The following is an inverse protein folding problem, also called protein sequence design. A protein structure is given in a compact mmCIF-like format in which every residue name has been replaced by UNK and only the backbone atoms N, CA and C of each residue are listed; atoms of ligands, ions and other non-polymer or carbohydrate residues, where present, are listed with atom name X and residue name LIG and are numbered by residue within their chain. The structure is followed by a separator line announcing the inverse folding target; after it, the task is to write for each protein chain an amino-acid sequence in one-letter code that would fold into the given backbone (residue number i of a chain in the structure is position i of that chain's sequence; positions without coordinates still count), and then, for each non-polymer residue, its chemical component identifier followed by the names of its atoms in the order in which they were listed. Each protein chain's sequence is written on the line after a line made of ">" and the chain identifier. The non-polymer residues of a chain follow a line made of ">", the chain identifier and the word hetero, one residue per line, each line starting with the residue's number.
data_IF_683509032315
#
_entry.id   IF_683509032315
#
_cell.length_a   1.000
_cell.length_b   1.000
_cell.length_c   1.000
_cell.angle_alpha   90.00
_cell.angle_beta   90.00
_cell.angle_gamma   90.00
#
_symmetry.space_group_name_H-M   'P 1'
#
loop_
_entity.id
_entity.type
_entity.pdbx_description
1 polymer ?
#
# COMPACT_ATOMS: atom_id res chain seq x y z
N UNK A 1 -44.73 -7.76 0.88
CA UNK A 1 -43.48 -8.32 1.03
C UNK A 1 -42.52 -6.72 0.84
N UNK A 2 -42.38 -6.06 1.32
CA UNK A 2 -41.53 -4.41 1.91
C UNK A 2 -39.79 -5.08 1.37
N UNK A 3 -39.58 -4.34 0.40
CA UNK A 3 -38.30 -4.58 0.09
C UNK A 3 -37.67 -2.98 0.70
N UNK A 4 -36.84 -3.44 2.00
CA UNK A 4 -35.68 -1.78 2.25
C UNK A 4 -35.16 -1.13 1.11
N UNK A 5 -35.02 0.34 1.13
CA UNK A 5 -33.96 0.57 0.30
C UNK A 5 -32.82 0.50 0.37
N UNK A 6 -31.96 0.07 -0.45
CA UNK A 6 -30.83 0.07 -0.89
C UNK A 6 -30.12 0.93 -0.60
N UNK A 7 -29.50 1.83 0.50
CA UNK A 7 -29.00 2.83 0.84
C UNK A 7 -27.08 2.62 0.52
N UNK A 8 -26.64 3.20 -1.13
CA UNK A 8 -25.09 3.15 -0.42
C UNK A 8 -24.43 3.89 0.46
N UNK A 9 -23.53 3.37 1.04
CA UNK A 9 -22.62 3.94 1.87
C UNK A 9 -22.45 5.39 1.21
N UNK A 10 -22.29 6.55 2.33
CA UNK A 10 -21.54 7.75 2.00
C UNK A 10 -20.68 7.89 2.34
N UNK A 11 -19.62 7.23 1.87
CA UNK A 11 -17.84 7.52 1.63
C UNK A 11 -17.42 7.59 0.53
N UNK A 12 -17.88 8.84 -0.45
CA UNK A 12 -17.03 8.71 -1.56
C UNK A 12 -16.06 10.19 -1.33
N UNK A 13 -14.84 9.90 -0.86
CA UNK A 13 -14.11 11.17 -0.61
C UNK A 13 -14.28 12.34 -1.82
N UNK A 14 -14.87 13.50 -1.10
CA UNK A 14 -14.68 14.79 -1.94
C UNK A 14 -13.54 14.96 -2.30
N UNK A 15 -12.79 14.56 -3.38
CA UNK A 15 -11.72 15.52 -3.60
C UNK A 15 -12.27 16.58 -4.40
N UNK A 16 -12.25 18.31 -3.23
CA UNK A 16 -12.64 19.24 -3.46
C UNK A 16 -11.02 20.04 -2.85
N UNK A 17 -10.17 19.91 -3.90
CA UNK A 17 -9.49 21.04 -4.07
C UNK A 17 -8.89 21.26 -5.04
N UNK A 18 -9.58 21.80 -6.16
CA UNK A 18 -8.86 22.92 -7.27
C UNK A 18 -8.02 23.89 -6.56
N UNK A 19 -6.95 23.60 -6.72
CA UNK A 19 -6.16 24.48 -6.30
C UNK A 19 -6.37 25.97 -7.61
N UNK A 20 -6.71 27.08 -7.17
CA UNK A 20 -7.18 27.73 -8.10
C UNK A 20 -6.07 28.54 -7.67
N UNK A 21 -4.97 28.83 -7.88
CA UNK A 21 -4.15 30.15 -7.57
C UNK A 21 -4.60 31.75 -7.47
N UNK A 22 -4.76 32.06 -7.11
CA UNK A 22 -5.17 32.98 -6.44
C UNK A 22 -4.29 33.61 -5.32
N UNK A 23 -3.13 34.14 -5.78
CA UNK A 23 -2.54 34.74 -4.94
C UNK A 23 -3.29 36.50 -5.19
N UNK A 24 -3.79 37.07 -3.95
CA UNK A 24 -4.33 38.04 -3.91
C UNK A 24 -3.53 39.10 -4.04
N UNK A 25 -3.98 39.85 -5.05
CA UNK A 25 -3.71 41.44 -5.07
C UNK A 25 -4.55 42.50 -5.23
N UNK A 26 -5.22 42.80 -4.24
CA UNK A 26 -6.27 44.10 -4.41
C UNK A 26 -5.88 44.58 -5.07
N UNK A 27 -6.97 45.33 -6.33
CA UNK A 27 -6.77 46.51 -6.83
C UNK A 27 -8.40 47.07 -7.04
N UNK A 28 -8.49 47.99 -5.96
CA UNK A 28 -9.80 48.91 -6.27
C UNK A 28 -10.18 49.06 -7.75
N UNK A 29 -11.24 49.48 -8.09
CA UNK A 29 -11.35 50.04 -9.87
C UNK A 29 -10.46 50.68 -10.38
N UNK A 30 -9.79 50.69 -11.23
CA UNK A 30 -8.74 52.30 -11.46
C UNK A 30 -9.81 52.42 -12.79
N UNK A 31 -9.44 53.91 -12.63
CA UNK A 31 -9.76 54.99 -13.74
C UNK A 31 -9.08 54.26 -14.95
N UNK A 32 -9.74 54.59 -16.22
CA UNK A 32 -9.27 53.95 -17.51
C UNK A 32 -7.86 54.70 -17.22
N UNK A 33 -7.17 53.64 -17.67
CA UNK A 33 -5.46 53.98 -17.57
C UNK A 33 -5.24 54.63 -19.39
N UNK A 34 -4.93 55.31 -19.44
CA UNK A 34 -3.88 56.18 -20.13
C UNK A 34 -2.65 55.01 -20.53
N UNK A 35 -2.12 55.34 -22.17
CA UNK A 35 -1.45 53.93 -22.58
C UNK A 35 -0.13 53.63 -22.02
N UNK A 36 0.28 53.30 -21.05
CA UNK A 36 1.59 53.09 -20.71
C UNK A 36 2.27 52.66 -21.94
N UNK A 37 2.68 52.85 -22.45
CA UNK A 37 4.20 52.04 -22.85
C UNK A 37 5.31 51.40 -22.64
N UNK A 38 5.85 50.46 -22.87
CA UNK A 38 6.60 49.64 -22.57
C UNK A 38 6.94 48.54 -21.40
N UNK A 39 5.96 47.80 -21.30
CA UNK A 39 6.46 46.47 -20.12
C UNK A 39 6.42 45.59 -21.45
N UNK A 40 7.57 44.48 -20.97
CA UNK A 40 8.02 43.86 -22.35
C UNK A 40 6.83 42.76 -22.03
N UNK A 41 6.46 42.13 -22.87
CA UNK A 41 5.68 41.22 -22.76
C UNK A 41 6.25 39.64 -21.82
N UNK A 42 5.70 38.79 -20.71
CA UNK A 42 5.51 37.88 -20.15
C UNK A 42 6.36 36.61 -21.33
N UNK A 43 7.52 36.31 -21.13
CA UNK A 43 8.35 35.07 -21.90
C UNK A 43 6.51 33.69 -22.42
N UNK A 44 6.66 33.92 -24.00
CA UNK A 44 5.75 32.60 -24.31
C UNK A 44 5.97 31.74 -23.79
N UNK A 45 5.42 30.77 -23.25
CA UNK A 45 6.02 29.48 -23.08
C UNK A 45 6.00 28.96 -24.51
N UNK A 46 6.99 27.79 -25.08
CA UNK A 46 7.07 27.49 -25.97
C UNK A 46 5.78 25.80 -26.11
N UNK A 47 4.92 25.76 -27.33
CA UNK A 47 4.33 24.94 -27.11
C UNK A 47 4.81 23.59 -27.24
N UNK A 48 4.35 22.54 -26.61
CA UNK A 48 4.74 21.28 -26.60
C UNK A 48 4.56 20.31 -27.40
N UNK A 49 5.78 19.74 -28.09
CA UNK A 49 5.16 19.50 -29.27
C UNK A 49 4.57 17.61 -29.11
N UNK A 50 3.59 17.62 -30.28
CA UNK A 50 2.97 16.91 -30.26
C UNK A 50 3.22 15.85 -30.30
N UNK A 51 2.83 14.33 -29.14
CA UNK A 51 3.82 12.97 -28.87
C UNK A 51 4.70 13.22 -27.35
N UNK A 52 4.93 14.39 -26.75
CA UNK A 52 5.59 14.67 -26.02
C UNK A 52 4.88 14.23 -24.22
N UNK A 53 3.56 14.45 -24.50
CA UNK A 53 2.98 13.73 -23.65
C UNK A 53 2.88 12.36 -23.01
N UNK A 54 2.45 11.65 -24.61
CA UNK A 54 2.58 10.35 -24.77
C UNK A 54 3.95 9.67 -24.26
N UNK A 55 4.91 10.20 -24.52
CA UNK A 55 6.66 9.63 -23.76
C UNK A 55 6.56 9.99 -23.10
N UNK A 56 5.96 11.12 -22.11
CA UNK A 56 6.14 11.46 -20.88
C UNK A 56 5.32 10.29 -20.01
N UNK A 57 4.25 9.94 -19.98
CA UNK A 57 3.15 9.02 -19.39
C UNK A 57 3.99 7.68 -19.75
N UNK A 58 4.75 7.03 -21.21
CA UNK A 58 5.49 6.09 -21.20
C UNK A 58 6.75 6.03 -19.97
N UNK A 59 7.13 7.14 -19.76
CA UNK A 59 8.16 6.89 -18.97
C UNK A 59 7.85 6.85 -17.45
N UNK A 60 6.52 7.50 -17.36
CA UNK A 60 6.62 7.48 -15.95
C UNK A 60 5.85 6.49 -15.59
N UNK A 61 5.21 5.75 -16.35
CA UNK A 61 4.43 4.47 -16.49
C UNK A 61 5.55 3.58 -15.92
N UNK A 62 6.48 3.23 -16.86
CA UNK A 62 7.64 2.22 -16.62
C UNK A 62 8.59 2.84 -15.32
N UNK A 63 8.88 3.77 -14.74
CA UNK A 63 9.68 4.44 -13.71
C UNK A 63 8.41 3.74 -12.69
N UNK A 64 7.19 3.97 -12.65
CA UNK A 64 6.18 3.75 -11.45
C UNK A 64 6.32 2.03 -11.65
N UNK A 65 6.10 1.44 -12.27
CA UNK A 65 6.28 -0.06 -12.47
C UNK A 65 7.20 -0.80 -11.60
N UNK A 66 8.68 -0.37 -12.35
CA UNK A 66 9.60 -0.45 -11.25
C UNK A 66 10.05 0.20 -9.65
N UNK A 67 9.07 1.31 -9.47
CA UNK A 67 9.22 1.60 -7.92
C UNK A 67 7.84 0.52 -7.34
N UNK A 68 6.90 0.37 -8.14
CA UNK A 68 6.12 -0.70 -7.35
C UNK A 68 6.71 -2.23 -6.89
N UNK A 69 7.10 -2.48 -8.22
CA UNK A 69 7.90 -3.97 -8.09
C UNK A 69 8.49 -3.82 -6.77
N UNK A 70 9.45 -2.66 -6.29
CA UNK A 70 10.29 -3.00 -5.27
C UNK A 70 9.96 -3.07 -3.66
N UNK A 71 8.38 -1.84 -4.19
CA UNK A 71 7.81 -1.76 -2.87
C UNK A 71 7.36 -2.57 -2.40
N UNK A 72 6.35 -3.28 -3.03
CA UNK A 72 5.61 -4.97 -2.99
C UNK A 72 6.93 -5.74 -2.66
N UNK A 73 7.99 -6.25 -3.36
CA UNK A 73 8.79 -7.13 -3.00
C UNK A 73 9.29 -6.94 -1.22
N UNK A 74 9.30 -5.57 -1.01
CA UNK A 74 9.85 -4.89 0.63
C UNK A 74 9.00 -5.22 1.17
N UNK A 75 7.38 -5.08 0.73
CA UNK A 75 6.23 -5.24 1.64
C UNK A 75 6.09 -6.76 2.41
N UNK A 76 6.49 -7.75 0.63
CA UNK A 76 6.02 -9.12 1.31
C UNK A 76 7.58 -9.54 2.08
N UNK A 77 8.42 -9.07 2.27
CA UNK A 77 9.68 -9.73 2.81
C UNK A 77 9.67 -9.19 4.45
N UNK A 78 8.87 -8.28 4.55
CA UNK A 78 8.29 -7.87 5.97
C UNK A 78 6.92 -8.33 6.78
N UNK A 79 6.23 -8.93 5.87
CA UNK A 79 5.28 -9.72 6.10
C UNK A 79 5.69 -11.21 6.18
N UNK A 80 6.28 -11.84 5.45
CA UNK A 80 6.76 -12.91 5.80
C UNK A 80 7.61 -13.16 6.94
N UNK A 81 8.62 -11.97 7.16
CA UNK A 81 9.36 -11.93 8.38
C UNK A 81 8.60 -12.08 9.97
N UNK A 82 7.32 -11.27 9.60
CA UNK A 82 6.77 -11.09 10.85
C UNK A 82 5.89 -12.19 11.23
N UNK A 83 5.31 -12.89 9.93
CA UNK A 83 4.65 -14.05 10.32
C UNK A 83 5.55 -15.60 10.46
N UNK A 84 6.41 -15.12 10.11
CA UNK A 84 7.65 -16.58 10.32
C UNK A 84 8.36 -16.28 11.61
N UNK A 85 8.44 -14.77 11.96
CA UNK A 85 8.56 -14.84 13.30
C UNK A 85 7.52 -14.76 14.77
N UNK A 86 6.16 -14.69 14.14
CA UNK A 86 5.16 -15.05 14.33
C UNK A 86 4.66 -16.95 15.11
N UNK A 87 5.13 -17.27 13.80
CA UNK A 87 4.84 -18.61 13.87
C UNK A 87 6.15 -19.99 14.58
N UNK A 88 6.92 -19.79 14.31
CA UNK A 88 8.31 -20.35 15.45
C UNK A 88 7.58 -20.80 16.73
N UNK A 89 7.36 -19.86 17.57
CA UNK A 89 7.02 -20.12 19.35
C UNK A 89 5.68 -21.06 19.11
N UNK A 90 4.90 -21.04 18.27
CA UNK A 90 3.75 -21.70 18.04
C UNK A 90 3.90 -23.07 17.74
N UNK A 91 4.73 -23.01 16.49
CA UNK A 91 5.19 -24.44 16.13
C UNK A 91 6.09 -25.25 17.19
N UNK A 92 6.81 -24.28 18.05
CA UNK A 92 7.52 -24.66 19.25
C UNK A 92 7.03 -25.99 20.02
N UNK A 93 5.71 -24.71 20.56
CA UNK A 93 4.66 -25.73 21.63
C UNK A 93 3.65 -26.92 20.67
N UNK A 94 3.48 -26.73 19.46
CA UNK A 94 2.90 -28.38 18.58
C UNK A 94 3.97 -29.42 18.69
N UNK A 95 5.26 -29.27 18.84
CA UNK A 95 5.87 -29.95 18.20
C UNK A 95 6.65 -30.34 19.63
N UNK A 96 6.67 -29.73 20.89
CA UNK A 96 6.91 -29.92 22.30
C UNK A 96 5.32 -31.13 23.12
N UNK A 97 4.07 -30.28 22.38
CA UNK A 97 2.87 -31.23 22.81
C UNK A 97 3.00 -33.04 21.81
N UNK A 98 3.10 -33.02 20.57
CA UNK A 98 3.69 -34.50 19.95
C UNK A 98 4.48 -34.85 20.74
N UNK A 99 5.43 -34.64 20.54
CA UNK A 99 6.94 -35.19 21.98
C UNK A 99 6.47 -35.94 22.84
N UNK A 100 6.08 -34.78 23.66
CA UNK A 100 5.42 -35.19 25.28
C UNK A 100 4.27 -36.27 24.76
N UNK A 101 3.45 -36.28 23.60
CA UNK A 101 2.54 -37.72 23.69
C UNK A 101 3.48 -38.56 23.29
N UNK A 102 3.85 -38.72 22.23
CA UNK A 102 4.94 -40.05 21.59
C UNK A 102 5.61 -40.41 22.78
N UNK A 103 5.86 -39.90 23.42
CA UNK A 103 7.35 -40.36 24.38
C UNK A 103 6.27 -41.01 25.51
N UNK A 104 4.55 -40.00 25.98
CA UNK A 104 3.70 -41.12 26.86
C UNK A 104 3.64 -42.53 26.81
N UNK A 105 3.37 -42.26 25.07
CA UNK A 105 2.71 -43.64 24.28
C UNK A 105 3.97 -44.93 24.05
N UNK A 106 4.81 -44.57 23.94
CA UNK A 106 6.00 -45.01 23.92
C UNK A 106 6.30 -45.74 25.54
N UNK A 107 6.54 -45.11 26.61
CA UNK A 107 6.96 -45.71 27.74
C UNK A 107 5.83 -46.31 28.27
N UNK A 108 4.18 -46.03 27.56
CA UNK A 108 3.36 -46.71 27.94
C UNK A 108 3.26 -48.44 27.35
N UNK A 109 3.92 -48.34 25.78
CA UNK A 109 4.27 -49.33 25.35
C UNK A 109 5.13 -50.61 26.31
N UNK A 110 6.33 -49.87 26.51
CA UNK A 110 7.61 -50.44 27.13
C UNK A 110 6.93 -51.13 28.79
N UNK A 111 6.15 -50.23 28.97
CA UNK A 111 5.38 -51.26 30.70
C UNK A 111 4.00 -51.97 30.17
N UNK A 112 3.92 -52.13 28.87
CA UNK A 112 2.60 -53.23 28.77
C UNK A 112 3.61 -54.64 27.76
N UNK A 113 4.80 -54.17 27.51
CA UNK A 113 5.78 -55.60 27.31
C UNK A 113 5.84 -56.30 28.53
N UNK A 114 5.16 -57.12 28.72
CA UNK A 114 5.68 -58.24 29.69
C UNK A 114 7.74 -58.46 29.74
N UNK A 115 7.91 -58.58 30.76
CA UNK A 115 9.17 -58.82 31.17
C UNK A 115 9.77 -60.11 30.71
N UNK A 116 10.49 -60.11 29.00
CA UNK A 116 11.45 -61.38 28.63
C UNK A 116 12.81 -60.81 28.80
N UNK A 117 12.95 -60.50 29.95
CA UNK A 117 14.37 -60.36 30.52
C UNK A 117 14.71 -61.47 31.87
N UNK A 118 13.49 -62.44 32.12
CA UNK A 118 13.79 -63.30 33.03
C UNK A 118 14.33 -65.00 32.27
N UNK A 119 15.01 -65.58 31.87
CA UNK A 119 15.32 -66.73 31.24
C UNK A 119 17.42 -66.60 31.68
#
# INVERSE_FOLDING_TARGET
>A
MSQPPRTPPRFVPTLTEVVHGQAHAQQAPPAPPAPEAGAPPPPAVPPVPPGFEEYVVHRVMQRVDGILERQLSEAIALVIEEQTRSMVPRLREEVESVVRHAVYEAVAQELALPDRGSH
#
